data_IF_555587517776
#
_entry.id   IF_555587517776
#
_cell.length_a   1.000
_cell.length_b   1.000
_cell.length_c   1.000
_cell.angle_alpha   90.00
_cell.angle_beta   90.00
_cell.angle_gamma   90.00
#
_symmetry.space_group_name_H-M   'P 1'
#
loop_
_entity.id
_entity.type
_entity.pdbx_description
1 polymer ?
#
# COMPACT_ATOMS: atom_id res chain seq x y z
N UNK A 1 -23.20 -16.16 -12.75
CA UNK A 1 -23.51 -15.03 -12.74
C UNK A 1 -22.44 -14.61 -11.26
N UNK A 2 -23.30 -14.46 -9.91
CA UNK A 2 -22.09 -14.30 -9.12
C UNK A 2 -20.86 -14.91 -8.93
N UNK A 3 -20.72 -16.11 -9.43
CA UNK A 3 -19.41 -16.57 -8.55
C UNK A 3 -18.45 -16.57 -9.32
N UNK A 4 -18.69 -15.80 -10.69
CA UNK A 4 -17.18 -15.88 -11.85
C UNK A 4 -16.97 -14.24 -11.41
N UNK A 5 -17.66 -13.44 -10.80
CA UNK A 5 -17.02 -12.16 -10.01
C UNK A 5 -16.30 -12.41 -8.67
N UNK A 6 -16.96 -13.05 -7.92
CA UNK A 6 -15.82 -13.28 -6.85
C UNK A 6 -14.25 -14.25 -7.35
N UNK A 7 -14.54 -14.98 -8.27
CA UNK A 7 -12.75 -15.72 -9.00
C UNK A 7 -12.57 -14.10 -9.33
N UNK A 8 -12.43 -13.00 -9.80
CA UNK A 8 -11.84 -11.73 -10.21
C UNK A 8 -11.63 -10.65 -8.92
N UNK A 9 -12.17 -11.04 -8.21
CA UNK A 9 -11.78 -10.34 -6.62
C UNK A 9 -10.66 -10.91 -5.80
N UNK A 10 -10.44 -12.53 -5.79
CA UNK A 10 -9.51 -13.09 -5.52
C UNK A 10 -8.49 -13.17 -6.43
N UNK A 11 -7.89 -12.72 -7.69
CA UNK A 11 -7.11 -12.69 -8.27
C UNK A 11 -6.65 -11.03 -8.50
N UNK A 12 -7.20 -10.23 -7.50
CA UNK A 12 -6.82 -8.69 -6.83
C UNK A 12 -6.38 -8.65 -5.62
N UNK A 13 -6.76 -10.07 -5.19
CA UNK A 13 -5.85 -9.65 -3.50
C UNK A 13 -4.67 -10.36 -3.49
N UNK A 14 -4.08 -8.96 -3.51
CA UNK A 14 -2.38 -9.30 -3.14
C UNK A 14 -2.02 -8.70 -1.36
N UNK A 15 -1.67 -9.62 -0.62
CA UNK A 15 -0.81 -9.12 0.44
C UNK A 15 0.66 -9.10 0.35
N UNK A 16 1.15 -7.94 1.15
CA UNK A 16 2.89 -7.58 1.30
C UNK A 16 2.74 -6.95 2.44
N UNK A 17 4.06 -6.90 3.17
CA UNK A 17 4.24 -6.00 4.05
C UNK A 17 4.61 -4.47 3.89
N UNK A 18 4.95 -3.27 4.29
CA UNK A 18 5.48 -2.42 3.85
C UNK A 18 7.31 -2.55 3.28
N UNK A 19 7.69 -2.95 4.65
CA UNK A 19 9.09 -3.33 3.56
C UNK A 19 8.83 -4.41 2.09
N UNK A 20 8.48 -4.85 1.83
CA UNK A 20 8.12 -5.43 0.56
C UNK A 20 7.84 -4.38 -0.43
N UNK A 21 6.34 -3.89 -0.18
CA UNK A 21 6.24 -2.27 -1.06
C UNK A 21 7.25 -1.58 -0.83
N UNK A 22 8.48 -1.12 -0.27
CA UNK A 22 9.62 -0.34 -0.16
C UNK A 22 10.36 -1.19 -1.03
N UNK A 23 10.56 -2.46 -1.07
CA UNK A 23 11.50 -3.21 -2.35
C UNK A 23 11.05 -3.26 -3.07
N UNK A 24 9.64 -3.02 -3.77
CA UNK A 24 9.19 -3.50 -4.96
C UNK A 24 8.65 -2.38 -5.87
N UNK A 25 8.32 -1.58 -4.93
CA UNK A 25 7.54 0.12 -5.54
C UNK A 25 8.49 1.43 -5.04
N UNK A 26 9.96 1.53 -5.18
CA UNK A 26 10.63 1.74 -4.00
C UNK A 26 10.74 3.68 -4.47
N UNK A 27 9.68 4.34 -5.75
CA UNK A 27 9.57 5.74 -6.40
C UNK A 27 8.74 6.73 -5.23
N UNK A 28 8.14 5.79 -3.70
CA UNK A 28 7.29 6.22 -2.97
C UNK A 28 7.64 5.49 -1.99
N UNK A 29 7.63 6.72 -1.02
CA UNK A 29 7.74 6.26 0.86
C UNK A 29 6.23 5.56 1.54
N UNK A 30 6.00 4.66 0.96
CA UNK A 30 4.75 4.12 1.65
C UNK A 30 4.80 4.19 2.99
N UNK A 31 6.18 3.68 3.96
CA UNK A 31 5.49 3.73 5.31
C UNK A 31 5.83 5.23 6.06
N UNK A 32 6.24 6.49 4.97
CA UNK A 32 5.63 7.42 5.55
C UNK A 32 4.19 7.82 5.00
N UNK A 33 3.59 7.59 4.44
CA UNK A 33 2.30 7.89 3.44
C UNK A 33 1.32 6.70 4.61
N UNK A 34 1.32 5.85 4.96
CA UNK A 34 0.66 5.41 6.06
C UNK A 34 0.68 5.97 7.45
N UNK A 35 1.82 6.55 7.91
CA UNK A 35 2.23 6.96 9.08
C UNK A 35 1.69 8.49 9.20
N UNK A 36 1.66 8.67 8.27
CA UNK A 36 1.17 10.65 7.96
C UNK A 36 -0.58 10.49 8.06
N UNK A 37 -1.18 9.48 7.51
CA UNK A 37 -2.40 9.40 6.63
C UNK A 37 -3.52 9.06 7.94
N UNK A 38 -2.86 8.34 8.65
CA UNK A 38 -2.62 7.48 10.14
C UNK A 38 -2.52 8.43 11.65
N UNK A 39 -1.84 10.23 11.20
CA UNK A 39 -1.47 10.95 12.08
C UNK A 39 -2.01 10.72 13.12
N UNK A 40 -3.48 11.01 12.88
CA UNK A 40 -4.56 11.45 14.08
C UNK A 40 -5.67 10.31 14.92
N UNK A 41 -4.95 9.16 14.11
CA UNK A 41 -5.67 7.69 14.60
C UNK A 41 -4.45 7.54 16.12
N UNK A 42 -5.45 7.43 17.47
CA UNK A 42 -5.01 6.72 18.79
C UNK A 42 -5.19 5.70 18.67
N UNK A 43 -5.01 4.69 19.34
CA UNK A 43 -5.22 3.53 19.76
C UNK A 43 -6.25 3.46 21.23
N UNK A 44 -6.57 2.45 21.45
CA UNK A 44 -7.91 2.76 22.61
C UNK A 44 -7.09 2.94 24.40
N UNK A 45 -5.67 2.80 24.27
CA UNK A 45 -4.64 3.32 25.35
C UNK A 45 -4.12 4.61 24.68
N UNK A 46 -4.79 5.57 24.24
CA UNK A 46 -4.28 6.94 23.92
C UNK A 46 -2.53 6.73 22.79
N UNK A 47 -2.01 5.69 22.51
CA UNK A 47 -0.55 6.14 21.25
C UNK A 47 -1.31 6.23 20.34
N UNK A 48 -0.46 6.57 19.27
CA UNK A 48 -0.42 7.06 18.34
C UNK A 48 -0.34 5.54 17.33
N UNK A 49 -0.87 4.97 16.44
CA UNK A 49 -0.90 3.81 15.49
C UNK A 49 0.09 4.57 14.29
N UNK A 50 1.31 3.25 14.70
CA UNK A 50 2.20 3.56 13.53
C UNK A 50 2.58 2.89 13.14
N UNK A 51 3.52 2.03 11.55
CA UNK A 51 3.64 1.20 10.83
C UNK A 51 4.69 1.04 10.46
N UNK A 52 5.52 0.00 10.85
CA UNK A 52 6.80 -0.30 10.69
C UNK A 52 6.71 -1.33 9.22
N UNK A 53 7.86 -1.52 8.72
CA UNK A 53 8.26 -2.31 7.74
C UNK A 53 7.94 -4.10 8.04
N UNK A 54 7.17 -4.10 8.92
CA UNK A 54 6.30 -5.73 9.11
C UNK A 54 5.00 -6.16 8.94
N UNK A 55 4.41 -4.18 8.98
CA UNK A 55 3.27 -3.95 8.64
C UNK A 55 2.55 -4.57 7.55
N UNK A 56 1.40 -5.49 7.22
CA UNK A 56 1.24 -6.33 6.20
C UNK A 56 -0.04 -5.56 5.91
N UNK A 57 -0.35 -5.49 4.62
CA UNK A 57 -1.13 -4.31 3.30
C UNK A 57 -2.23 -5.08 2.39
N UNK A 58 -3.06 -5.16 2.22
CA UNK A 58 -4.05 -5.69 1.02
C UNK A 58 -4.12 -4.54 0.38
N UNK A 59 -3.39 -5.32 -1.43
CA UNK A 59 -3.37 -4.38 -2.19
C UNK A 59 -4.08 -5.19 -3.42
N UNK A 60 -5.04 -4.25 -3.83
CA UNK A 60 -6.48 -4.57 -5.29
C UNK A 60 -5.83 -4.32 -6.43
N UNK A 61 -4.67 -3.39 -6.19
CA UNK A 61 -3.83 -3.19 -7.82
C UNK A 61 -2.72 -2.84 -7.76
N UNK A 62 -1.80 -4.13 -7.60
CA UNK A 62 -0.90 -4.37 -7.69
C UNK A 62 0.14 -4.02 -9.00
N UNK A 63 -0.62 -4.77 -10.10
CA UNK A 63 -0.20 -3.81 -11.46
C UNK A 63 -0.30 -2.47 -11.57
N UNK A 64 -1.08 -1.73 -11.37
CA UNK A 64 -1.53 -0.73 -11.45
C UNK A 64 -0.21 0.15 -10.34
N UNK A 65 0.19 0.01 -9.13
CA UNK A 65 1.29 0.36 -8.91
C UNK A 65 2.42 0.32 -9.42
N UNK A 66 2.32 -1.05 -9.72
CA UNK A 66 3.82 -1.07 -10.42
C UNK A 66 4.18 -0.18 -11.87
N UNK A 67 3.64 -0.12 -12.65
CA UNK A 67 3.05 0.85 -13.43
C UNK A 67 3.30 2.60 -12.77
N UNK A 68 2.44 2.71 -11.49
CA UNK A 68 2.84 4.13 -11.35
C UNK A 68 3.95 4.16 -10.59
N UNK A 69 5.05 3.41 -9.83
CA UNK A 69 6.39 3.38 -9.90
C UNK A 69 7.15 3.93 -10.92
N UNK A 70 7.07 2.78 -12.10
CA UNK A 70 8.07 3.29 -13.09
C UNK A 70 7.48 4.60 -13.74
N UNK A 71 6.55 5.11 -13.77
CA UNK A 71 5.73 6.31 -13.76
C UNK A 71 6.41 7.97 -13.32
N UNK A 72 6.57 7.49 -12.04
CA UNK A 72 6.29 8.11 -10.22
C UNK A 72 8.52 8.93 -10.77
N UNK A 73 9.22 8.25 -11.35
CA UNK A 73 10.66 8.99 -11.83
C UNK A 73 10.76 10.35 -13.11
N UNK A 74 10.02 10.00 -13.85
CA UNK A 74 9.99 10.41 -15.12
C UNK A 74 8.64 11.71 -15.31
N UNK A 75 8.50 12.29 -13.87
CA UNK A 75 7.68 13.70 -13.61
C UNK A 75 8.35 14.47 -12.59
N UNK A 76 8.46 15.61 -12.77
CA UNK A 76 8.68 16.68 -11.73
C UNK A 76 8.15 16.84 -10.85
N UNK A 77 8.35 17.26 -9.84
CA UNK A 77 7.77 17.29 -8.61
C UNK A 77 6.79 18.49 -8.41
N UNK A 78 6.66 18.82 -9.59
CA UNK A 78 6.47 21.02 -9.53
C UNK A 78 5.32 21.28 -10.41
#
# INVERSE_FOLDING_TARGET
MADDQRHDIAELYTKMTLGQMREQLPNFDWQLFFNEVFRDITSKNGSRISFDENAEVVVYGVEFLRRLDKLLPQFEKR
#
